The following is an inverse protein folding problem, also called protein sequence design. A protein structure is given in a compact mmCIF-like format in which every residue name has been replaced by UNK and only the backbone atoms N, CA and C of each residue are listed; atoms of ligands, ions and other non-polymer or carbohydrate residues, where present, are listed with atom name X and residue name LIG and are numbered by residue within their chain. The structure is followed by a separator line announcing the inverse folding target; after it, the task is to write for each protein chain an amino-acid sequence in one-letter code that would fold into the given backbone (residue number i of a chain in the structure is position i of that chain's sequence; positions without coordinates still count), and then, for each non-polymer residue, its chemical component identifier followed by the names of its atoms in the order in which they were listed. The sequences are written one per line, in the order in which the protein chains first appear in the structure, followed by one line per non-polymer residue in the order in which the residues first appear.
data_IF_107540194011
#
_entry.id   IF_107540194011
#
_cell.length_a   1.000
_cell.length_b   1.000
_cell.length_c   1.000
_cell.angle_alpha   90.00
_cell.angle_beta   90.00
_cell.angle_gamma   90.00
#
_symmetry.space_group_name_H-M   'P 1'
#
loop_
_entity.id
_entity.type
_entity.pdbx_description
1 polymer ?
#
# COMPACT_ATOMS: atom_id res chain seq x y z
N UNK A 1 -9.96 -20.95 -10.52
CA UNK A 1 -9.99 -20.17 -11.65
C UNK A 1 -9.04 -18.89 -10.93
N UNK A 2 -8.41 -18.48 -11.68
CA UNK A 2 -7.15 -16.96 -10.97
C UNK A 2 -8.14 -16.53 -10.44
N UNK A 3 -7.66 -15.53 -9.29
CA UNK A 3 -8.40 -14.48 -8.57
C UNK A 3 -8.08 -12.99 -8.78
N UNK A 4 -9.27 -12.45 -8.92
CA UNK A 4 -8.97 -11.07 -9.74
C UNK A 4 -9.24 -9.74 -8.69
N UNK A 5 -8.45 -8.75 -8.23
CA UNK A 5 -8.64 -7.99 -7.60
C UNK A 5 -8.54 -6.48 -8.21
N UNK A 6 -9.38 -5.58 -8.14
CA UNK A 6 -8.74 -4.34 -8.58
C UNK A 6 -8.30 -3.10 -7.39
N UNK A 7 -7.31 -2.23 -8.64
CA UNK A 7 -6.49 -1.06 -7.79
C UNK A 7 -6.99 0.27 -8.09
N UNK A 8 -7.27 1.39 -7.46
CA UNK A 8 -8.37 2.15 -7.67
C UNK A 8 -7.04 3.00 -8.57
N UNK A 9 -6.96 2.80 -9.55
CA UNK A 9 -5.75 3.83 -10.21
C UNK A 9 -6.53 5.27 -10.83
N UNK A 10 -7.94 4.80 -10.95
CA UNK A 10 -8.07 6.42 -11.95
C UNK A 10 -8.58 6.97 -10.40
N UNK A 11 -9.05 6.18 -9.14
CA UNK A 11 -9.52 7.13 -8.35
C UNK A 11 -8.58 7.85 -7.16
N UNK A 12 -6.76 7.54 -7.38
CA UNK A 12 -6.01 7.79 -6.62
C UNK A 12 -6.29 9.19 -5.92
N UNK A 13 -6.20 9.86 -6.91
CA UNK A 13 -6.54 11.35 -6.69
C UNK A 13 -7.81 11.78 -5.56
N UNK A 14 -8.87 11.48 -6.12
CA UNK A 14 -10.03 12.02 -5.05
C UNK A 14 -9.72 10.56 -3.79
N UNK A 15 -9.52 9.75 -3.88
CA UNK A 15 -9.41 8.87 -2.50
C UNK A 15 -8.10 9.38 -1.76
N UNK A 16 -6.89 10.00 -2.28
CA UNK A 16 -5.63 10.43 -1.45
C UNK A 16 -5.55 11.80 -1.09
N UNK A 17 -5.84 12.74 -2.27
CA UNK A 17 -5.71 13.90 -2.05
C UNK A 17 -6.89 14.71 -1.67
N UNK A 18 -7.94 14.84 -2.95
CA UNK A 18 -8.99 15.62 -2.96
C UNK A 18 -10.18 15.28 -1.85
N UNK A 19 -10.11 13.95 -1.51
CA UNK A 19 -11.01 13.82 -0.21
C UNK A 19 -12.67 13.98 -0.85
N UNK A 20 -12.92 13.68 -2.33
CA UNK A 20 -14.16 13.83 -3.14
C UNK A 20 -14.59 12.04 -3.28
N UNK A 21 -14.18 11.50 -2.81
CA UNK A 21 -14.40 9.95 -2.61
C UNK A 21 -13.62 9.26 -1.37
N UNK A 22 -14.98 8.70 -0.72
CA UNK A 22 -14.60 8.05 0.56
C UNK A 22 -14.22 6.65 0.09
N UNK A 23 -13.21 5.84 1.04
CA UNK A 23 -13.74 4.35 0.72
C UNK A 23 -15.07 3.47 0.39
N UNK A 24 -15.68 3.70 1.23
CA UNK A 24 -16.91 3.43 0.82
C UNK A 24 -17.20 3.24 -0.25
N UNK A 25 -17.65 4.58 -1.19
CA UNK A 25 -18.10 4.95 -2.39
C UNK A 25 -17.21 3.71 -3.31
N UNK A 26 -15.95 3.83 -3.27
CA UNK A 26 -15.12 3.42 -4.07
C UNK A 26 -15.48 1.93 -4.08
N UNK A 27 -15.19 1.18 -2.97
CA UNK A 27 -15.91 -0.03 -2.87
C UNK A 27 -17.37 -0.49 -3.59
N UNK A 28 -18.20 0.21 -2.96
CA UNK A 28 -19.48 -0.23 -3.20
C UNK A 28 -20.00 0.13 -5.17
N UNK A 29 -18.51 0.80 -5.78
CA UNK A 29 -18.32 1.46 -7.46
C UNK A 29 -17.77 0.13 -7.36
N UNK A 30 -17.46 -0.60 -6.99
CA UNK A 30 -16.57 -2.08 -7.57
C UNK A 30 -16.95 -3.32 -7.62
N UNK A 31 -17.66 -3.40 -6.06
CA UNK A 31 -18.63 -4.41 -5.74
C UNK A 31 -19.57 -5.19 -6.74
N UNK A 32 -20.22 -4.38 -8.04
CA UNK A 32 -20.98 -5.55 -8.98
C UNK A 32 -19.72 -5.30 -9.65
N UNK A 33 -18.33 -5.76 -9.95
CA UNK A 33 -17.82 -6.02 -11.07
C UNK A 33 -17.17 -7.33 -11.20
N UNK A 34 -17.66 -8.06 -10.32
CA UNK A 34 -17.50 -9.34 -10.30
C UNK A 34 -16.00 -9.88 -10.46
N UNK A 35 -15.58 -8.90 -9.14
CA UNK A 35 -14.13 -9.20 -8.30
C UNK A 35 -13.87 -9.85 -7.16
N UNK A 36 -13.02 -10.66 -6.93
CA UNK A 36 -12.82 -11.42 -6.29
C UNK A 36 -12.07 -10.45 -4.82
N UNK A 37 -11.32 -9.46 -4.98
CA UNK A 37 -10.97 -8.55 -3.81
C UNK A 37 -10.78 -7.10 -4.52
N UNK A 38 -10.14 -6.15 -3.25
CA UNK A 38 -9.64 -4.78 -3.48
C UNK A 38 -8.14 -4.47 -3.10
N UNK A 39 -7.36 -4.32 -4.18
CA UNK A 39 -5.90 -3.44 -3.46
C UNK A 39 -6.08 -2.23 -2.94
N UNK A 40 -5.37 -1.98 -1.83
CA UNK A 40 -5.59 -1.09 -0.90
C UNK A 40 -4.21 -0.39 -1.28
N UNK A 41 -3.96 1.52 -1.22
CA UNK A 41 -2.56 1.75 -1.48
C UNK A 41 -1.95 2.46 -0.09
N UNK A 42 -1.47 2.41 0.83
CA UNK A 42 -1.00 3.01 2.36
C UNK A 42 -1.30 4.27 2.33
N UNK A 43 -1.27 5.49 1.16
CA UNK A 43 -2.10 6.64 1.55
C UNK A 43 -3.24 7.09 1.30
N UNK A 44 -4.38 5.75 1.40
CA UNK A 44 -5.81 5.78 1.65
C UNK A 44 -6.23 5.70 2.84
N UNK A 45 -5.20 5.57 3.72
CA UNK A 45 -5.22 4.88 5.35
C UNK A 45 -4.64 5.80 6.21
N UNK A 46 -4.95 6.31 7.17
CA UNK A 46 -4.05 7.06 8.23
C UNK A 46 -3.21 6.14 9.09
N UNK A 47 -2.39 6.20 9.04
CA UNK A 47 -1.15 5.14 9.73
C UNK A 47 -1.56 5.42 10.98
N UNK A 48 -1.45 6.36 11.83
CA UNK A 48 -1.98 6.35 13.47
C UNK A 48 -3.09 6.00 13.91
N UNK A 49 -4.54 5.76 13.04
CA UNK A 49 -5.70 5.13 13.20
C UNK A 49 -6.06 3.57 13.06
N UNK A 50 -5.83 2.65 14.17
CA UNK A 50 -5.90 1.19 13.73
C UNK A 50 -7.49 1.29 13.70
N UNK A 51 -8.48 2.19 14.28
CA UNK A 51 -10.06 1.81 14.32
C UNK A 51 -10.39 1.87 12.76
N UNK A 52 -9.36 2.94 12.15
CA UNK A 52 -10.01 3.01 10.65
C UNK A 52 -9.47 1.83 9.90
N UNK A 53 -8.70 1.32 10.29
CA UNK A 53 -8.11 -0.09 9.27
C UNK A 53 -9.10 -0.94 9.29
N UNK A 54 -9.82 -0.99 10.61
CA UNK A 54 -10.75 -2.20 11.11
C UNK A 54 -11.86 -1.72 10.25
N UNK A 55 -12.21 -0.44 10.32
CA UNK A 55 -13.07 0.12 9.52
C UNK A 55 -13.30 -0.70 8.10
N UNK A 56 -12.33 -0.14 7.50
CA UNK A 56 -11.65 -0.33 6.11
C UNK A 56 -11.71 -1.37 5.55
N UNK A 57 -11.32 -2.90 6.30
CA UNK A 57 -11.17 -4.11 6.42
C UNK A 57 -12.92 -4.73 6.07
N UNK A 58 -13.47 -4.20 7.15
CA UNK A 58 -15.02 -4.39 7.50
C UNK A 58 -16.04 -4.10 6.22
N UNK A 59 -15.39 -2.81 5.70
CA UNK A 59 -16.37 -2.56 4.21
C UNK A 59 -16.27 -3.27 3.18
N UNK A 60 -14.99 -3.61 3.04
CA UNK A 60 -14.56 -4.87 1.59
C UNK A 60 -15.67 -6.20 2.31
N UNK A 61 -15.37 -6.40 3.49
CA UNK A 61 -15.78 -7.69 3.85
C UNK A 61 -17.17 -8.04 3.55
N UNK A 62 -17.76 -6.54 4.03
CA UNK A 62 -19.52 -6.30 3.93
C UNK A 62 -20.20 -6.57 2.46
N UNK A 63 -19.39 -6.20 1.24
CA UNK A 63 -19.58 -7.02 -0.13
C UNK A 63 -19.37 -8.20 -0.59
N UNK A 64 -18.71 -8.76 0.44
CA UNK A 64 -17.67 -10.18 0.07
C UNK A 64 -16.88 -10.18 -0.43
N UNK A 65 -16.27 -9.15 -0.76
CA UNK A 65 -14.68 -9.21 -1.17
C UNK A 65 -13.48 -9.14 -0.02
N UNK A 66 -12.24 -9.14 -0.59
CA UNK A 66 -11.03 -9.57 0.28
C UNK A 66 -10.22 -8.34 0.10
N UNK A 67 -9.32 -8.06 0.60
CA UNK A 67 -8.02 -6.89 0.78
C UNK A 67 -6.58 -7.92 0.61
N UNK A 68 -6.40 -8.74 -0.36
CA UNK A 68 -5.57 -9.54 -1.13
C UNK A 68 -4.22 -8.51 -0.78
N UNK A 69 -3.85 -7.56 -1.17
CA UNK A 69 -2.60 -6.58 -0.83
C UNK A 69 -2.63 -5.46 -0.65
N UNK A 70 -1.78 -4.54 0.44
CA UNK A 70 -1.53 -3.43 0.53
C UNK A 70 -0.45 -2.52 -0.43
N UNK A 71 -0.76 -1.97 -1.05
CA UNK A 71 0.52 -1.33 -2.15
C UNK A 71 0.97 -0.57 -1.30
N UNK A 72 2.50 -0.46 -1.20
CA UNK A 72 3.09 0.69 -0.55
C UNK A 72 4.23 1.37 -1.49
N UNK A 73 4.72 2.59 -1.24
CA UNK A 73 5.75 3.09 -2.25
C UNK A 73 7.05 3.81 -1.38
N UNK A 74 7.48 2.84 -0.76
CA UNK A 74 8.74 4.04 0.05
C UNK A 74 10.28 3.97 -1.11
N UNK A 75 10.88 4.76 -0.75
CA UNK A 75 11.87 5.15 -1.54
C UNK A 75 12.93 4.67 -0.91
N UNK A 76 13.03 3.56 -1.07
CA UNK A 76 14.70 2.43 -0.22
C UNK A 76 15.76 3.04 -1.57
N UNK A 77 16.05 3.56 -2.44
CA UNK A 77 16.80 3.68 -2.78
C UNK A 77 17.85 4.75 -2.88
N UNK A 78 16.80 5.74 -1.96
CA UNK A 78 17.45 7.52 -1.61
C UNK A 78 18.82 7.22 -1.13
N UNK A 79 19.95 8.28 -1.67
CA UNK A 79 20.89 8.07 -1.15
C UNK A 79 21.64 8.41 0.43
N UNK A 80 20.35 9.12 0.97
CA UNK A 80 20.05 9.80 2.32
C UNK A 80 20.05 8.82 3.37
N UNK A 81 21.13 8.23 4.00
CA UNK A 81 20.61 7.01 4.98
C UNK A 81 19.69 7.51 5.70
N UNK A 82 19.34 8.15 6.90
CA UNK A 82 18.96 9.00 7.61
C UNK A 82 16.96 8.82 6.78
N UNK A 83 17.04 9.33 5.63
CA UNK A 83 16.12 9.28 4.94
C UNK A 83 15.31 8.10 4.87
N UNK A 84 16.34 6.82 4.35
CA UNK A 84 15.80 5.63 4.32
C UNK A 84 15.44 5.09 5.34
N UNK A 85 16.56 5.69 6.75
CA UNK A 85 15.80 4.56 7.53
C UNK A 85 13.98 5.57 8.30
N UNK A 86 13.79 6.57 8.11
CA UNK A 86 12.08 7.00 8.29
C UNK A 86 11.53 6.29 7.43
N UNK A 87 11.86 5.94 5.85
CA UNK A 87 11.02 4.93 4.92
C UNK A 87 11.23 3.40 5.75
N UNK A 88 12.32 2.82 6.11
CA UNK A 88 12.21 1.89 6.43
C UNK A 88 10.91 1.35 7.71
N UNK A 89 10.59 2.47 8.73
CA UNK A 89 10.21 2.67 9.85
C UNK A 89 8.56 2.88 9.46
N UNK A 90 8.08 3.54 8.58
CA UNK A 90 6.81 3.55 7.91
C UNK A 90 6.75 2.35 7.06
N UNK A 91 7.47 1.32 6.32
CA UNK A 91 7.32 0.55 6.04
C UNK A 91 6.88 -0.69 7.09
N UNK A 92 7.12 -0.87 7.99
CA UNK A 92 7.10 -2.12 9.16
C UNK A 92 5.41 -1.28 9.67
N UNK A 93 5.65 -0.34 9.59
CA UNK A 93 4.01 0.22 10.11
C UNK A 93 3.05 -0.26 8.88
N UNK A 94 3.37 -0.10 7.69
CA UNK A 94 2.53 -0.64 6.48
C UNK A 94 2.29 -2.05 6.52
N UNK A 95 3.22 -2.75 6.72
CA UNK A 95 3.63 -4.46 6.75
C UNK A 95 2.25 -4.99 8.18
N UNK A 96 2.64 -3.69 9.09
CA UNK A 96 1.34 -4.21 10.50
C UNK A 96 -0.03 -3.87 10.21
N UNK A 97 -0.19 -2.52 9.22
CA UNK A 97 -1.42 -2.30 8.81
C UNK A 97 -2.52 -2.91 7.61
N UNK A 98 -1.21 -3.64 6.69
CA UNK A 98 -1.82 -4.60 6.09
C UNK A 98 -2.01 -6.06 6.66
N UNK A 99 -1.19 -6.33 7.70
CA UNK A 99 -1.62 -7.98 8.58
C UNK A 99 -3.28 -7.16 9.55
N UNK A 100 -3.48 -6.14 9.31
CA UNK A 100 -4.74 -5.32 10.20
C UNK A 100 -5.89 -5.61 9.33
N UNK A 101 -5.21 -5.36 8.03
CA UNK A 101 -6.84 -5.48 6.86
C UNK A 101 -6.73 -6.38 6.63
N UNK A 102 -6.21 -7.53 7.16
CA UNK A 102 -6.55 -8.83 7.05
C UNK A 102 -5.50 -9.20 4.76
N UNK A 103 -4.73 -8.54 4.62
CA UNK A 103 -3.91 -8.73 3.37
C UNK A 103 -2.82 -9.72 3.95
N UNK A 104 -2.98 -10.86 2.62
CA UNK A 104 -1.89 -11.58 2.26
C UNK A 104 -0.56 -11.08 1.96
N UNK A 105 -0.15 -9.85 1.31
CA UNK A 105 0.73 -9.55 0.63
C UNK A 105 0.96 -8.15 0.95
N UNK A 106 2.30 -7.02 1.33
CA UNK A 106 2.49 -6.20 1.41
C UNK A 106 3.48 -5.70 0.15
N UNK A 107 2.71 -4.90 -1.06
CA UNK A 107 4.00 -4.74 -1.96
C UNK A 107 4.53 -3.32 -1.98
N UNK A 108 6.08 -3.64 -1.86
CA UNK A 108 6.96 -2.51 -1.60
C UNK A 108 7.57 -2.37 -3.17
N UNK A 109 7.68 -0.69 -3.33
CA UNK A 109 8.45 -0.38 -4.23
C UNK A 109 9.73 -0.16 -4.31
N UNK A 110 10.50 0.16 -5.23
CA UNK A 110 11.87 -0.05 -4.73
C UNK A 110 13.10 1.48 -4.61
N UNK A 111 11.80 2.21 -5.05
CA UNK A 111 12.10 3.44 -4.92
C UNK A 111 12.34 4.39 -6.73
N UNK A 112 12.76 5.15 -6.59
CA UNK A 112 13.21 6.83 -7.56
C UNK A 112 14.49 6.23 -8.33
N UNK A 113 14.63 6.57 -9.79
CA UNK A 113 15.86 6.15 -10.73
C UNK A 113 16.75 8.15 -10.04
N UNK A 114 17.43 7.73 -9.43
CA UNK A 114 18.66 9.33 -9.42
C UNK A 114 20.04 8.61 -10.68
N UNK A 115 20.08 9.90 -11.38
CA UNK A 115 21.20 9.94 -12.07
C UNK A 115 22.64 9.85 -11.60
N UNK A 116 22.94 10.26 -10.22
CA UNK A 116 24.09 9.72 -9.32
C UNK A 116 24.82 8.69 -9.04
N UNK A 117 23.33 8.25 -9.18
CA UNK A 117 23.43 6.59 -8.60
C UNK A 117 23.52 5.67 -9.45
N UNK A 118 24.26 4.60 -9.16
CA UNK A 118 24.60 3.19 -10.06
C UNK A 118 23.59 2.55 -9.82
N UNK A 119 22.90 1.36 -10.85
CA UNK A 119 22.07 0.66 -10.88
C UNK A 119 22.44 -0.10 -9.51
N UNK A 120 23.97 -0.89 -9.31
CA UNK A 120 24.31 -1.86 -8.60
C UNK A 120 23.98 -1.31 -6.76
N UNK A 121 24.96 0.03 -6.86
CA UNK A 121 24.24 0.66 -5.50
C UNK A 121 22.74 1.13 -5.71
N UNK A 122 22.10 1.35 -6.21
CA UNK A 122 20.70 1.18 -5.82
C UNK A 122 20.20 -0.01 -5.45
N UNK A 123 20.34 -1.16 -6.19
CA UNK A 123 19.55 -2.13 -5.86
C UNK A 123 20.33 -2.85 -4.69
N UNK A 124 21.71 -2.35 -3.87
CA UNK A 124 22.01 -2.94 -2.73
C UNK A 124 21.44 -2.18 -1.46
N UNK A 125 21.30 -0.45 -1.55
CA UNK A 125 20.14 0.10 -0.41
C UNK A 125 18.92 -0.66 -0.60
N UNK A 126 18.42 -0.54 -1.69
CA UNK A 126 17.18 -1.14 -1.84
C UNK A 126 17.43 -2.79 -1.03
N UNK A 127 17.69 -3.93 -1.10
CA UNK A 127 18.03 -5.43 -0.63
C UNK A 127 18.31 -4.94 0.97
N UNK A 128 19.45 -3.76 1.73
CA UNK A 128 19.44 -3.93 2.80
C UNK A 128 18.13 -3.12 3.39
N UNK A 129 17.56 -1.97 2.61
CA UNK A 129 16.12 -1.57 3.43
C UNK A 129 15.30 -2.67 3.59
N UNK A 130 14.91 -3.58 2.52
CA UNK A 130 13.67 -4.85 2.25
C UNK A 130 14.39 -5.44 3.56
N UNK A 131 15.36 -5.91 3.80
CA UNK A 131 16.30 -7.26 5.03
C UNK A 131 15.95 -6.10 6.29
N UNK A 132 15.69 -4.89 6.51
CA UNK A 132 15.81 -4.02 7.52
C UNK A 132 14.10 -4.21 7.91
N UNK A 133 13.34 -4.42 6.87
CA UNK A 133 11.73 -4.46 7.45
C UNK A 133 11.15 -5.91 7.63
N UNK A 134 12.55 -7.00 7.82
CA UNK A 134 11.98 -8.35 8.22
C UNK A 134 12.34 -8.96 9.69
#
# INVERSE_FOLDING_TARGET
MPKLAAFPKAFMRPLCKDGTMTLREWVDLAAPLGLDGLEYYSGMLELADPARWADARRTVEERGLVIPMLCCSPDFSHPDAEFRRVEIEKEKHWIRMAAALGAGFCRVLSGQRRPELTRAHGVELVAQSIEACL
#
